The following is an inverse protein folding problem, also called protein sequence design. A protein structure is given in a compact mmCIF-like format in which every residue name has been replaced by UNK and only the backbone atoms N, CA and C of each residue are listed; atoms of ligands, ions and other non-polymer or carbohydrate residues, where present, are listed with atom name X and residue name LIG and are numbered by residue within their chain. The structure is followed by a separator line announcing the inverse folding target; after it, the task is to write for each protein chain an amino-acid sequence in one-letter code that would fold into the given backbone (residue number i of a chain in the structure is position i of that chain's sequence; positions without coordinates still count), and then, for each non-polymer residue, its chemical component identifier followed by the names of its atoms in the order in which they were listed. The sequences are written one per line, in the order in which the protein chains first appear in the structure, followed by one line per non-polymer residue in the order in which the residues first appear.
data_IF_457563027930
#
_entry.id   IF_457563027930
#
_cell.length_a   1.000
_cell.length_b   1.000
_cell.length_c   1.000
_cell.angle_alpha   90.00
_cell.angle_beta   90.00
_cell.angle_gamma   90.00
#
_symmetry.space_group_name_H-M   'P 1'
#
loop_
_entity.id
_entity.type
_entity.pdbx_description
1 polymer ?
#
# COMPACT_ATOMS: atom_id res chain seq x y z
N UNK A 1 -4.99 -4.82 6.63
CA UNK A 1 -5.35 -3.20 6.32
C UNK A 1 -6.90 -3.42 5.99
N UNK A 2 -7.80 -3.22 6.82
CA UNK A 2 -8.97 -3.44 7.55
C UNK A 2 -9.53 -2.57 6.48
N UNK A 3 -10.87 -3.29 5.92
CA UNK A 3 -11.75 -2.27 5.17
C UNK A 3 -10.48 -1.51 4.14
N UNK A 4 -9.85 -2.19 3.30
CA UNK A 4 -8.93 -1.63 1.59
C UNK A 4 -9.37 -2.44 1.05
N UNK A 5 -10.56 -3.51 0.84
CA UNK A 5 -11.22 -4.33 -0.22
C UNK A 5 -12.47 -3.35 -0.18
N UNK A 6 -12.98 -2.80 -1.56
CA UNK A 6 -13.86 -2.04 -2.11
C UNK A 6 -15.33 -3.17 -1.70
N UNK A 7 -16.09 -2.24 -1.37
CA UNK A 7 -17.87 -2.65 -0.85
C UNK A 7 -18.13 -3.23 -2.57
N UNK A 8 -19.05 -4.30 -2.09
CA UNK A 8 -19.64 -4.72 -2.96
C UNK A 8 -20.74 -6.26 -2.36
N UNK A 9 -21.73 -6.62 -3.29
CA UNK A 9 -22.42 -7.83 -3.08
C UNK A 9 -21.04 -9.01 -2.28
N UNK A 10 -20.73 -8.85 -3.03
CA UNK A 10 -18.62 -9.38 -3.31
C UNK A 10 -17.47 -8.77 -2.20
N UNK A 11 -17.24 -8.37 -1.57
CA UNK A 11 -16.33 -7.70 -0.84
C UNK A 11 -14.93 -7.99 -1.28
N UNK A 12 -13.93 -7.21 -2.20
CA UNK A 12 -12.83 -7.31 -2.49
C UNK A 12 -11.84 -7.29 -1.29
N UNK A 13 -10.53 -8.22 -1.33
CA UNK A 13 -9.95 -8.95 -0.25
C UNK A 13 -9.15 -7.58 0.09
N UNK A 14 -9.27 -7.36 1.49
CA UNK A 14 -8.23 -6.44 2.54
C UNK A 14 -6.82 -6.77 1.72
N UNK A 15 -5.83 -5.64 1.31
CA UNK A 15 -4.55 -5.57 1.81
C UNK A 15 -3.63 -5.76 3.23
N UNK A 16 -2.71 -5.95 3.01
CA UNK A 16 -1.44 -5.86 4.22
C UNK A 16 -1.22 -5.12 4.19
N UNK A 17 -0.83 -5.03 5.92
CA UNK A 17 0.49 -3.54 6.04
C UNK A 17 2.27 -4.43 6.18
N UNK A 18 2.98 -3.94 5.79
CA UNK A 18 4.51 -5.04 5.90
C UNK A 18 5.29 -3.83 6.26
N UNK A 19 6.43 -4.50 7.46
CA UNK A 19 7.30 -2.87 7.50
C UNK A 19 8.26 -4.28 7.86
N UNK A 20 9.40 -3.19 7.03
CA UNK A 20 11.12 -3.88 7.47
C UNK A 20 11.50 -2.94 7.73
N UNK A 21 12.49 -3.15 8.92
CA UNK A 21 13.03 -2.34 9.47
C UNK A 21 14.49 -2.98 9.08
N UNK A 22 15.45 -1.90 8.07
CA UNK A 22 16.57 -1.61 8.02
C UNK A 22 17.70 -2.17 9.01
N UNK A 23 18.73 -2.83 9.29
CA UNK A 23 19.89 -3.44 10.46
C UNK A 23 20.82 -2.65 9.55
N UNK A 24 21.60 -2.25 8.63
CA UNK A 24 22.87 -1.82 8.22
C UNK A 24 22.24 -0.84 6.65
N UNK A 25 23.15 0.34 6.84
CA UNK A 25 23.13 1.47 5.56
C UNK A 25 22.62 0.45 4.42
N UNK A 26 21.89 0.88 3.82
CA UNK A 26 21.72 0.22 2.26
C UNK A 26 20.89 1.49 1.36
N UNK A 27 21.37 1.17 0.08
CA UNK A 27 20.17 1.20 -1.03
C UNK A 27 19.13 0.74 -1.67
N UNK A 28 18.38 1.33 -1.08
CA UNK A 28 16.64 0.23 -1.27
C UNK A 28 16.02 1.06 -3.14
N UNK A 29 15.40 0.55 -3.91
CA UNK A 29 14.61 0.12 -4.56
C UNK A 29 13.07 -0.06 -4.43
N UNK A 30 11.77 0.39 -4.25
CA UNK A 30 10.60 0.22 -4.83
C UNK A 30 10.36 0.10 -5.92
N UNK A 31 9.76 -1.11 -6.37
CA UNK A 31 8.63 -0.98 -7.90
C UNK A 31 7.68 -1.43 -7.42
N UNK A 32 6.38 -0.68 -7.77
CA UNK A 32 5.20 -0.92 -7.23
C UNK A 32 4.15 -0.54 -7.79
N UNK A 33 3.13 -0.87 -8.49
CA UNK A 33 2.16 -1.01 -9.49
C UNK A 33 0.41 -0.38 -8.43
N UNK A 34 -0.66 -0.08 -8.97
CA UNK A 34 -1.56 0.15 -8.22
C UNK A 34 -1.42 0.91 -7.23
N UNK A 35 -0.91 2.22 -7.53
CA UNK A 35 -0.56 3.79 -6.34
C UNK A 35 -1.12 4.38 -6.75
N UNK A 36 -1.30 4.68 -8.23
CA UNK A 36 -1.99 5.53 -9.08
C UNK A 36 -3.35 5.63 -9.22
N UNK A 37 -3.43 4.62 -9.46
CA UNK A 37 -5.22 3.65 -9.78
C UNK A 37 -5.33 2.43 -8.63
N UNK A 38 -6.20 2.94 -8.48
CA UNK A 38 -7.25 1.68 -7.68
C UNK A 38 -7.24 0.36 -7.89
N UNK A 39 -7.33 -0.24 -7.81
CA UNK A 39 -7.72 -1.72 -8.63
C UNK A 39 -9.57 -1.61 -8.45
N UNK A 40 -10.05 -2.13 -9.43
CA UNK A 40 -11.48 -1.78 -10.29
C UNK A 40 -12.87 -2.16 -9.35
N UNK A 41 -13.52 -2.00 -8.85
CA UNK A 41 -14.82 -2.78 -8.65
C UNK A 41 -15.38 -3.13 -10.06
N UNK A 42 -16.44 -4.27 -9.85
CA UNK A 42 -16.85 -4.20 -10.81
C UNK A 42 -18.93 -4.51 -10.52
N UNK A 43 -19.48 -4.27 -11.71
CA UNK A 43 -21.07 -4.68 -11.67
C UNK A 43 -21.90 -3.82 -10.57
N UNK A 44 -21.44 -2.35 -10.17
CA UNK A 44 -21.47 -1.92 -9.52
C UNK A 44 -20.84 -1.77 -7.99
N UNK A 45 -19.59 -2.81 -7.78
CA UNK A 45 -18.72 -2.58 -6.50
C UNK A 45 -17.86 -1.69 -6.44
N UNK A 46 -17.67 -0.83 -5.34
CA UNK A 46 -16.38 -0.45 -5.11
C UNK A 46 -15.28 -0.23 -5.63
N UNK A 47 -14.41 0.21 -5.81
CA UNK A 47 -12.66 0.40 -5.88
C UNK A 47 -12.24 0.09 -5.09
N UNK A 48 -10.88 -0.84 -4.91
CA UNK A 48 -10.12 -0.97 -3.56
C UNK A 48 -9.26 0.06 -3.54
N UNK A 49 -8.68 0.28 -2.19
CA UNK A 49 -8.13 1.50 -1.46
C UNK A 49 -6.62 1.46 -2.26
N UNK A 50 -6.03 2.18 -2.50
CA UNK A 50 -4.61 2.05 -3.39
C UNK A 50 -3.61 1.47 -2.73
N UNK A 51 -2.77 1.34 -2.88
CA UNK A 51 -1.47 0.88 -2.03
C UNK A 51 -0.63 2.42 -1.52
N UNK A 52 0.15 1.72 -0.77
CA UNK A 52 0.93 2.95 -0.54
C UNK A 52 2.39 2.68 0.16
N UNK A 53 3.10 3.46 0.09
CA UNK A 53 4.95 3.14 0.58
C UNK A 53 5.20 4.39 1.34
N UNK A 54 5.64 3.87 2.38
CA UNK A 54 5.80 5.25 2.75
C UNK A 54 7.85 4.84 4.12
N UNK A 55 8.63 5.48 4.08
CA UNK A 55 9.69 5.65 4.77
C UNK A 55 9.73 6.25 5.66
N UNK A 56 9.71 5.49 7.12
CA UNK A 56 9.44 5.94 8.40
C UNK A 56 11.24 6.01 8.72
N UNK A 57 11.47 8.14 8.91
CA UNK A 57 12.73 7.73 9.51
C UNK A 57 12.83 7.81 10.69
N UNK A 58 14.37 7.35 11.44
CA UNK A 58 14.47 7.35 12.99
C UNK A 58 14.10 8.83 13.59
N UNK A 59 13.99 9.72 13.17
CA UNK A 59 13.22 10.68 13.87
C UNK A 59 11.47 10.98 13.73
N UNK A 60 11.48 9.94 13.22
CA UNK A 60 9.22 9.57 12.64
C UNK A 60 9.39 10.63 11.95
N UNK A 61 9.58 11.11 10.94
CA UNK A 61 9.16 11.69 10.19
C UNK A 61 8.48 10.16 8.55
N UNK A 62 7.19 10.37 7.89
CA UNK A 62 6.92 9.43 7.64
C UNK A 62 6.72 10.22 6.00
N UNK A 63 7.93 9.50 5.15
CA UNK A 63 8.12 9.94 4.34
C UNK A 63 7.14 9.46 3.04
N UNK A 64 6.47 10.27 1.73
CA UNK A 64 5.87 9.15 0.98
C UNK A 64 6.83 9.04 -0.37
N UNK A 65 6.93 7.64 -0.24
CA UNK A 65 8.02 7.60 -1.59
C UNK A 65 7.24 7.37 -3.09
N UNK A 66 6.17 6.97 -2.96
CA UNK A 66 5.01 7.18 -4.36
C UNK A 66 4.93 5.33 -4.55
N UNK A 67 5.09 5.02 -6.48
CA UNK A 67 4.71 3.92 -6.87
C UNK A 67 6.20 3.29 -6.98
N UNK A 68 7.46 4.41 -7.12
CA UNK A 68 8.77 3.69 -8.27
C UNK A 68 9.62 4.78 -7.29
N UNK A 69 10.28 4.14 -6.82
CA UNK A 69 11.31 5.30 -6.10
C UNK A 69 12.66 4.63 -5.38
N UNK A 70 14.05 4.84 -5.57
CA UNK A 70 14.95 4.94 -4.93
C UNK A 70 15.50 5.43 -3.68
N UNK A 71 16.14 4.90 -2.89
CA UNK A 71 16.37 5.91 -1.63
C UNK A 71 17.47 4.87 -0.63
N UNK A 72 18.22 5.97 0.41
CA UNK A 72 19.05 5.44 1.00
C UNK A 72 18.62 5.70 2.43
N UNK A 73 18.89 4.18 3.09
CA UNK A 73 18.39 4.43 4.61
C UNK A 73 19.03 3.76 5.40
N UNK A 74 19.39 4.87 6.50
CA UNK A 74 19.92 3.83 7.74
C UNK A 74 19.35 2.87 8.77
N UNK A 75 20.20 2.00 9.43
CA UNK A 75 19.68 1.24 10.32
C UNK A 75 18.91 1.74 11.49
N UNK A 76 17.29 0.63 11.32
CA UNK A 76 16.51 1.70 12.64
C UNK A 76 15.46 2.61 11.30
N UNK A 77 15.58 2.39 10.17
CA UNK A 77 14.28 3.33 9.54
C UNK A 77 13.74 2.04 9.20
N UNK A 78 12.54 2.05 8.61
CA UNK A 78 11.19 1.30 8.54
C UNK A 78 10.73 1.73 6.99
N UNK A 79 10.97 0.80 5.79
CA UNK A 79 10.02 0.90 4.62
C UNK A 79 8.68 -0.10 5.03
N UNK A 80 7.67 0.98 4.80
CA UNK A 80 6.33 0.70 5.40
C UNK A 80 5.44 0.32 3.96
N UNK A 81 5.30 -0.99 3.57
CA UNK A 81 4.15 -1.06 2.51
C UNK A 81 2.10 -1.16 2.91
N UNK A 82 1.82 -0.66 2.63
CA UNK A 82 0.40 -1.11 2.31
C UNK A 82 -0.05 -1.29 1.15
N UNK A 83 -0.50 -2.66 0.92
CA UNK A 83 -0.79 -3.52 -0.60
C UNK A 83 -1.92 -2.69 -0.63
N UNK A 84 -2.38 -2.79 -2.22
CA UNK A 84 -3.93 -2.38 -2.38
C UNK A 84 -5.15 -3.47 -1.80
N UNK A 85 -6.03 -2.87 -1.72
CA UNK A 85 -7.23 -3.80 -1.35
C UNK A 85 -7.79 -4.31 -2.84
N UNK A 86 -8.22 -5.36 -3.41
CA UNK A 86 -9.00 -5.70 -4.75
C UNK A 86 -10.56 -4.74 -4.46
N UNK A 87 -10.75 -4.72 -5.84
CA UNK A 87 -12.30 -4.21 -6.13
C UNK A 87 -13.47 -5.28 -5.79
N UNK A 88 -14.45 -4.58 -5.18
CA UNK A 88 -15.38 -5.26 -4.63
C UNK A 88 -16.36 -6.12 -6.18
N UNK A 89 -17.31 -6.26 -5.86
CA UNK A 89 -18.40 -7.12 -7.33
C UNK A 89 -19.57 -6.91 -6.68
N UNK A 90 -20.66 -6.20 -7.53
CA UNK A 90 -21.97 -6.10 -7.13
C UNK A 90 -22.32 -5.10 -6.47
N UNK A 91 -23.95 -4.93 -6.46
CA UNK A 91 -24.06 -3.45 -5.40
C UNK A 91 -24.38 -4.25 -4.19
N UNK A 92 -23.86 -3.32 -3.64
CA UNK A 92 -23.95 -3.82 -1.72
C UNK A 92 -25.36 -3.11 -1.59
N UNK A 93 -26.60 -3.90 -1.41
CA UNK A 93 -28.14 -3.97 -0.64
C UNK A 93 -27.65 -2.54 0.28
#
# INVERSE_FOLDING_TARGET
RENSGGSGQYRGGDGIIREIEYRRPMTVSILSERRVYAPKGLMGGKDGARGQNFLIRKDGRRVYLGGKNTVDVQPGEILQILTPGGGGWGYTS
#
